data_IF_415160496102
#
_entry.id   IF_415160496102
#
_cell.length_a   1.000
_cell.length_b   1.000
_cell.length_c   1.000
_cell.angle_alpha   90.00
_cell.angle_beta   90.00
_cell.angle_gamma   90.00
#
_symmetry.space_group_name_H-M   'P 1'
#
loop_
_entity.id
_entity.type
_entity.pdbx_description
1 polymer ?
#
# COMPACT_ATOMS: atom_id res chain seq x y z
N UNK A 1 19.00 3.52 -6.53
CA UNK A 1 18.91 2.28 -6.29
C UNK A 1 17.29 1.90 -6.36
N UNK A 2 16.52 1.09 -7.18
CA UNK A 2 15.55 0.73 -7.06
C UNK A 2 15.56 -0.41 -5.62
N UNK A 3 14.66 -0.44 -5.15
CA UNK A 3 14.23 -1.25 -3.99
C UNK A 3 12.79 -1.39 -3.92
N UNK A 4 12.65 -3.03 -3.32
CA UNK A 4 11.11 -3.02 -3.23
C UNK A 4 10.81 -3.48 -1.74
N UNK A 5 9.92 -3.53 -1.17
CA UNK A 5 9.39 -3.59 0.55
C UNK A 5 8.18 -4.48 0.18
N UNK A 6 7.78 -5.69 0.50
CA UNK A 6 6.59 -6.15 0.82
C UNK A 6 5.40 -5.84 1.95
N UNK A 7 4.64 -5.15 2.63
CA UNK A 7 4.24 -4.73 3.67
C UNK A 7 3.02 -5.43 3.65
N UNK A 8 2.21 -5.07 5.03
CA UNK A 8 0.71 -5.50 5.35
C UNK A 8 -0.15 -4.33 5.13
N UNK A 9 -1.12 -4.44 5.66
CA UNK A 9 -2.35 -3.42 5.56
C UNK A 9 -1.93 -1.82 6.34
N UNK A 10 -1.02 -2.57 7.71
CA UNK A 10 -1.45 -2.12 9.13
C UNK A 10 0.14 -1.02 8.71
N UNK A 11 1.27 -1.54 7.96
CA UNK A 11 2.15 -1.22 7.89
C UNK A 11 2.03 0.47 6.19
N UNK A 12 1.58 -0.34 5.29
CA UNK A 12 0.90 0.82 4.43
C UNK A 12 0.18 2.01 4.95
N UNK A 13 -1.00 1.84 5.91
CA UNK A 13 -1.13 2.98 6.46
C UNK A 13 -0.33 4.05 7.18
N UNK A 14 0.53 3.27 7.83
CA UNK A 14 1.77 4.19 8.26
C UNK A 14 2.87 4.63 7.37
N UNK A 15 2.94 4.19 6.08
CA UNK A 15 3.91 5.00 4.92
C UNK A 15 2.44 6.13 4.32
N UNK A 16 1.41 5.44 4.21
CA UNK A 16 0.55 6.12 3.48
C UNK A 16 0.48 7.63 4.67
N UNK A 17 -0.06 7.54 5.97
CA UNK A 17 0.59 8.90 6.83
C UNK A 17 1.52 9.76 6.80
N UNK A 18 2.92 8.87 6.43
CA UNK A 18 3.67 10.02 6.64
C UNK A 18 4.25 10.22 4.78
N UNK A 19 3.21 10.56 4.27
CA UNK A 19 2.67 11.03 2.74
C UNK A 19 3.64 10.10 1.60
N UNK A 20 3.68 8.94 1.76
CA UNK A 20 4.68 8.25 1.02
C UNK A 20 5.77 8.21 1.37
N UNK A 21 6.51 8.96 1.90
CA UNK A 21 8.53 9.26 1.97
C UNK A 21 8.76 8.23 2.59
N UNK A 22 8.11 7.53 4.12
CA UNK A 22 9.31 6.82 4.80
C UNK A 22 8.10 5.39 5.17
N UNK A 23 9.53 4.77 5.81
CA UNK A 23 8.46 3.18 6.55
C UNK A 23 8.65 3.68 8.15
N UNK A 24 7.60 2.97 8.51
CA UNK A 24 7.47 3.60 9.88
C UNK A 24 8.82 2.81 11.16
N UNK A 25 9.10 2.86 11.80
CA UNK A 25 10.42 2.20 12.72
C UNK A 25 10.08 0.95 12.73
N UNK A 26 10.96 0.02 13.47
CA UNK A 26 10.88 -1.65 13.32
C UNK A 26 10.17 -1.53 14.94
N UNK A 27 9.67 -2.52 15.67
CA UNK A 27 9.25 -3.10 16.75
C UNK A 27 10.92 -3.61 17.20
N UNK A 28 10.80 -3.85 18.76
CA UNK A 28 12.28 -3.95 19.62
C UNK A 28 12.67 -5.18 18.99
N UNK A 29 11.55 -6.09 18.80
CA UNK A 29 12.15 -7.42 17.96
C UNK A 29 12.39 -7.96 16.86
N UNK A 30 12.28 -6.70 16.53
CA UNK A 30 12.76 -6.88 14.79
C UNK A 30 14.31 -6.00 14.64
N UNK A 31 15.45 -6.77 14.65
CA UNK A 31 16.38 -6.13 14.81
C UNK A 31 17.09 -5.42 13.50
N UNK A 32 16.20 -5.29 12.13
CA UNK A 32 16.59 -5.55 10.81
C UNK A 32 15.14 -4.66 9.95
N UNK A 33 15.73 -3.74 9.13
CA UNK A 33 14.24 -3.31 8.53
C UNK A 33 15.45 -4.20 6.91
N UNK A 34 14.58 -5.27 6.18
CA UNK A 34 14.94 -5.43 4.79
C UNK A 34 14.13 -5.16 3.76
N UNK A 35 14.77 -4.16 2.96
CA UNK A 35 14.19 -4.46 1.55
C UNK A 35 14.86 -4.84 0.08
N UNK A 36 14.01 -6.12 -0.47
CA UNK A 36 14.61 -6.36 -1.73
C UNK A 36 15.04 -6.16 -2.77
N UNK A 37 15.71 -6.43 -3.46
CA UNK A 37 16.27 -6.07 -4.64
C UNK A 37 15.69 -6.10 -6.34
N UNK A 38 14.52 -6.78 -5.95
CA UNK A 38 13.95 -7.22 -7.02
C UNK A 38 12.24 -7.36 -6.45
N UNK A 39 11.45 -7.02 -7.79
CA UNK A 39 10.13 -7.26 -7.53
C UNK A 39 9.34 -8.66 -7.72
N UNK A 40 9.67 -9.64 -8.50
CA UNK A 40 9.59 -11.16 -8.12
C UNK A 40 9.61 -11.36 -6.67
N UNK A 41 10.72 -11.36 -5.86
CA UNK A 41 10.68 -11.63 -4.88
C UNK A 41 9.47 -11.18 -3.74
N UNK A 42 9.50 -9.40 -4.25
CA UNK A 42 8.31 -8.90 -3.23
C UNK A 42 7.17 -9.86 -3.42
N UNK A 43 6.86 -9.85 -4.67
CA UNK A 43 5.71 -10.38 -5.13
C UNK A 43 5.39 -11.60 -4.30
N UNK A 44 6.54 -12.59 -4.76
CA UNK A 44 5.87 -13.74 -3.74
C UNK A 44 5.76 -13.93 -2.46
N UNK A 45 6.98 -12.89 -1.83
CA UNK A 45 6.55 -12.27 -0.38
C UNK A 45 5.28 -11.70 0.07
N UNK A 46 4.83 -11.14 -0.63
CA UNK A 46 3.40 -10.62 -0.66
C UNK A 46 2.04 -11.30 -0.87
N UNK A 47 2.52 -12.38 -1.78
CA UNK A 47 1.22 -13.22 -2.13
C UNK A 47 1.48 -14.64 -1.13
N UNK A 48 2.44 -15.28 -1.01
CA UNK A 48 2.22 -16.11 -0.14
C UNK A 48 2.69 -15.96 1.53
N UNK A 49 3.03 -14.86 2.09
CA UNK A 49 3.10 -14.80 3.61
C UNK A 49 2.31 -12.95 3.94
N UNK A 50 2.21 -12.37 3.22
CA UNK A 50 0.97 -11.04 3.68
C UNK A 50 -0.26 -10.88 3.38
N UNK A 51 -0.33 -11.91 2.22
CA UNK A 51 -2.12 -12.30 1.63
C UNK A 51 -2.85 -13.29 2.65
N UNK A 52 -1.91 -14.13 3.44
CA UNK A 52 -2.08 -15.39 4.25
C UNK A 52 -2.33 -14.80 6.01
N UNK A 53 -1.58 -13.60 5.88
CA UNK A 53 -1.62 -13.28 7.15
C UNK A 53 -3.34 -12.58 7.56
N UNK A 54 -3.17 -12.79 8.84
CA UNK A 54 -4.38 -12.21 9.81
C UNK A 54 -4.92 -10.89 9.29
N UNK A 55 -3.99 -10.19 8.62
CA UNK A 55 -4.98 -8.82 7.88
C UNK A 55 -5.46 -9.12 6.62
N UNK A 56 -4.69 -10.27 6.18
CA UNK A 56 -5.77 -10.73 4.82
C UNK A 56 -4.78 -10.11 3.48
N UNK A 57 -4.08 -9.19 3.37
CA UNK A 57 -3.52 -8.28 2.23
C UNK A 57 -1.83 -8.04 2.47
N UNK A 58 -1.72 -8.12 1.00
CA UNK A 58 0.06 -8.29 1.40
C UNK A 58 -0.24 -6.80 -0.27
N UNK A 59 1.00 -5.88 0.14
CA UNK A 59 1.26 -4.87 -1.30
C UNK A 59 2.64 -4.92 -1.50
N UNK A 60 2.81 -4.64 -2.39
CA UNK A 60 4.36 -4.46 -2.80
C UNK A 60 4.40 -3.01 -3.42
N UNK A 61 5.70 -2.63 -2.45
CA UNK A 61 6.00 -1.34 -2.16
C UNK A 61 7.26 -1.36 -2.85
N UNK A 62 7.61 -0.08 -4.15
CA UNK A 62 9.00 0.18 -5.07
C UNK A 62 8.88 1.77 -4.45
N UNK A 63 10.53 1.95 -3.99
CA UNK A 63 11.48 3.14 -4.14
C UNK A 63 12.57 2.99 -4.62
N UNK A 64 12.81 4.48 -4.56
CA UNK A 64 14.53 4.51 -4.98
C UNK A 64 15.27 5.13 -3.56
N UNK A 65 16.44 4.46 -3.53
CA UNK A 65 17.32 4.78 -2.76
C UNK A 65 18.55 5.35 -3.46
N UNK A 66 19.66 6.77 -2.21
CA UNK A 66 20.80 7.11 -3.62
C UNK A 66 21.74 6.17 -3.49
N UNK A 67 22.20 6.01 -4.57
CA UNK A 67 23.20 4.19 -5.27
C UNK A 67 24.41 4.54 -4.12
N UNK A 68 25.07 5.47 -3.84
CA UNK A 68 26.17 5.47 -2.71
C UNK A 68 25.34 5.18 -1.41
N UNK A 69 24.25 5.40 -1.08
CA UNK A 69 24.26 5.01 0.72
C UNK A 69 23.57 3.71 0.57
N UNK A 70 22.38 3.39 -0.42
CA UNK A 70 22.21 1.38 -0.90
C UNK A 70 23.33 0.58 -0.46
N UNK A 71 24.61 0.94 -1.50
CA UNK A 71 25.73 0.38 -1.85
C UNK A 71 26.63 -0.23 -0.37
N UNK A 72 26.18 0.78 0.64
CA UNK A 72 27.18 0.59 1.99
C UNK A 72 26.46 -0.55 2.87
N UNK A 73 25.33 -0.80 2.36
CA UNK A 73 24.69 -2.07 2.84
C UNK A 73 25.45 -3.33 2.04
N UNK A 74 25.81 -4.73 2.58
CA UNK A 74 26.11 -5.81 2.01
C UNK A 74 24.29 -6.45 1.47
N UNK A 75 24.87 -6.83 0.44
CA UNK A 75 23.79 -7.66 0.14
C UNK A 75 23.74 -9.08 0.12
N UNK A 76 22.25 -9.34 0.71
CA UNK A 76 22.43 -10.66 1.44
C UNK A 76 21.48 -11.32 0.26
N UNK A 77 22.16 -13.13 0.46
CA UNK A 77 21.37 -14.15 -0.39
C UNK A 77 20.11 -15.05 0.69
N UNK A 78 19.04 -14.60 0.51
CA UNK A 78 18.65 -15.41 1.60
C UNK A 78 17.98 -16.73 0.72
N UNK A 79 18.25 -17.84 0.86
CA UNK A 79 18.29 -19.33 -0.06
C UNK A 79 18.03 -18.86 -1.53
N UNK A 80 16.95 -18.57 -2.23
CA UNK A 80 17.54 -18.99 -3.68
C UNK A 80 18.26 -17.73 -4.25
N UNK A 81 18.49 -18.04 -5.60
CA UNK A 81 19.58 -16.21 -6.30
C UNK A 81 18.93 -15.09 -6.45
N UNK A 82 17.57 -15.28 -6.06
CA UNK A 82 16.61 -14.22 -6.71
C UNK A 82 16.35 -13.62 -5.62
N UNK A 83 16.67 -14.53 -3.99
CA UNK A 83 16.23 -13.94 -2.98
C UNK A 83 17.12 -13.05 -2.03
N UNK A 84 17.22 -11.91 -2.84
CA UNK A 84 18.70 -10.90 -2.64
C UNK A 84 17.88 -9.35 -1.74
N UNK A 85 18.42 -9.50 -0.25
CA UNK A 85 17.94 -8.44 0.14
C UNK A 85 18.55 -7.57 0.97
N UNK A 86 18.65 -6.26 1.09
CA UNK A 86 19.65 -5.56 2.51
C UNK A 86 19.35 -5.76 3.54
N UNK A 87 20.33 -5.74 4.48
CA UNK A 87 19.84 -5.94 6.20
C UNK A 87 20.07 -4.43 6.59
N UNK A 88 18.94 -3.64 7.13
CA UNK A 88 19.36 -2.02 7.28
C UNK A 88 18.73 -2.17 8.77
N UNK A 89 20.17 -2.10 9.96
CA UNK A 89 19.76 -1.86 10.89
C UNK A 89 18.29 -1.33 11.45
N UNK A 90 17.71 -1.56 12.48
CA UNK A 90 16.44 -1.20 12.81
C UNK A 90 16.66 0.71 13.03
N UNK A 91 17.70 1.13 14.08
CA UNK A 91 18.42 2.25 14.42
C UNK A 91 18.83 2.83 13.59
N UNK A 92 19.12 2.58 12.60
CA UNK A 92 19.41 3.30 11.25
C UNK A 92 18.39 3.47 10.11
N UNK A 93 17.44 3.13 10.46
CA UNK A 93 16.14 3.20 9.58
C UNK A 93 15.63 4.40 9.30
N UNK A 94 15.37 5.13 10.50
CA UNK A 94 15.49 7.01 10.50
C UNK A 94 16.20 7.47 9.31
N UNK A 95 17.71 7.05 9.79
CA UNK A 95 19.02 7.94 8.64
C UNK A 95 18.42 7.29 6.82
N UNK A 96 18.39 5.51 6.68
CA UNK A 96 17.92 5.17 5.73
C UNK A 96 16.52 5.95 5.11
N UNK A 97 16.02 6.74 5.58
CA UNK A 97 14.27 7.05 4.87
C UNK A 97 14.59 7.86 4.57
N UNK A 98 15.96 9.04 5.30
CA UNK A 98 16.08 10.43 4.43
C UNK A 98 16.93 10.40 3.21
N UNK A 99 17.56 9.13 2.53
CA UNK A 99 17.93 8.62 1.27
C UNK A 99 16.85 8.32 0.41
N UNK A 100 15.47 7.62 0.95
CA UNK A 100 14.57 7.82 0.13
C UNK A 100 14.60 8.84 -0.71
N UNK A 101 14.07 8.55 -2.47
CA UNK A 101 13.81 9.74 -3.50
C UNK A 101 12.38 9.40 -3.80
N UNK A 102 12.03 10.59 -4.20
CA UNK A 102 10.60 10.91 -4.25
C UNK A 102 9.70 10.71 -3.86
N UNK A 103 8.80 9.28 -3.81
CA UNK A 103 8.02 9.14 -2.86
C UNK A 103 7.66 7.54 -3.07
N UNK A 104 7.40 6.47 -2.29
CA UNK A 104 7.57 5.05 -2.14
C UNK A 104 6.10 4.63 -2.96
N UNK A 105 6.01 4.15 -3.79
CA UNK A 105 4.99 3.75 -4.68
C UNK A 105 4.94 2.23 -4.73
N UNK A 106 3.09 2.28 -5.01
CA UNK A 106 2.49 0.78 -4.85
C UNK A 106 2.79 -0.08 -6.00
N UNK A 107 3.34 -0.96 -5.97
CA UNK A 107 3.68 -1.85 -7.98
C UNK A 107 2.53 -2.96 -7.85
N UNK A 108 2.19 -3.58 -6.65
CA UNK A 108 1.49 -4.92 -6.61
C UNK A 108 0.33 -5.13 -5.46
N UNK A 109 -0.67 -5.67 -5.26
CA UNK A 109 -1.16 -6.08 -4.19
C UNK A 109 -1.67 -6.93 -4.33
N UNK A 110 -2.01 -8.10 -3.45
CA UNK A 110 -2.16 -9.51 -3.49
C UNK A 110 -3.59 -9.72 -1.78
N UNK A 111 -4.54 -9.91 -1.91
CA UNK A 111 -5.87 -10.66 -0.81
C UNK A 111 -5.68 -11.49 -1.09
N UNK A 112 -5.73 -12.01 0.52
CA UNK A 112 -6.21 -13.42 1.23
C UNK A 112 -8.04 -13.18 1.16
N UNK A 113 -8.72 -14.73 1.21
CA UNK A 113 -9.96 -14.38 1.51
C UNK A 113 -10.46 -13.88 3.12
N UNK A 114 -9.72 -13.97 3.37
CA UNK A 114 -10.02 -13.41 5.27
C UNK A 114 -10.00 -11.24 5.27
N UNK A 115 -9.18 -11.07 4.20
CA UNK A 115 -9.55 -9.21 3.66
C UNK A 115 -10.44 -8.67 4.29
N UNK A 116 -10.71 -8.03 5.48
CA UNK A 116 -11.48 -7.39 5.55
C UNK A 116 -11.51 -5.33 5.49
N UNK A 117 -10.12 -5.36 5.36
CA UNK A 117 -9.08 -3.99 4.90
C UNK A 117 -9.54 -3.23 6.35
N UNK A 118 -9.09 -1.76 6.07
CA UNK A 118 -9.22 -0.93 7.25
C UNK A 118 -10.98 -0.45 7.69
N UNK A 119 -11.48 -0.54 8.72
CA UNK A 119 -12.68 0.02 8.71
C UNK A 119 -13.12 1.69 9.82
N UNK A 120 -13.86 2.59 8.56
CA UNK A 120 -13.74 3.38 9.04
C UNK A 120 -14.67 3.81 9.85
N UNK A 121 -14.87 5.01 10.71
CA UNK A 121 -15.43 5.29 12.05
C UNK A 121 -16.61 6.81 11.07
N UNK A 122 -16.24 6.96 9.94
CA UNK A 122 -17.02 8.76 9.31
C UNK A 122 -17.88 8.25 8.44
N UNK A 123 -18.97 9.15 8.27
CA UNK A 123 -19.97 8.75 7.15
C UNK A 123 -21.17 7.49 7.23
N UNK A 124 -20.82 6.99 6.16
CA UNK A 124 -22.15 5.91 5.53
C UNK A 124 -20.88 4.79 5.38
N UNK A 125 -19.40 4.97 5.16
CA UNK A 125 -18.40 3.91 5.21
C UNK A 125 -18.40 3.63 6.75
N UNK A 126 -18.75 4.15 7.74
CA UNK A 126 -18.94 3.65 8.65
C UNK A 126 -18.90 1.98 9.38
N UNK A 127 -17.89 1.38 10.15
CA UNK A 127 -18.04 0.21 10.38
C UNK A 127 -18.20 -1.35 9.74
N UNK A 128 -18.13 -0.61 8.20
CA UNK A 128 -17.97 -1.44 6.95
C UNK A 128 -16.88 -2.27 6.71
N UNK A 129 -16.51 -3.35 6.32
CA UNK A 129 -15.35 -3.91 5.26
C UNK A 129 -14.94 -3.55 3.68
N UNK A 130 -14.12 -3.47 3.57
CA UNK A 130 -14.07 -3.16 2.11
C UNK A 130 -14.68 -3.74 0.92
N UNK A 131 -15.33 -4.69 1.05
CA UNK A 131 -15.91 -5.16 0.34
C UNK A 131 -17.26 -4.23 0.20
N UNK A 132 -18.33 -4.26 1.36
CA UNK A 132 -19.37 -3.27 1.78
C UNK A 132 -19.05 -2.27 1.45
N UNK A 133 -17.98 -1.37 1.42
CA UNK A 133 -17.46 0.16 1.52
C UNK A 133 -17.83 0.32 -0.60
N UNK A 134 -17.33 -0.94 -1.53
CA UNK A 134 -17.28 -0.62 -2.68
C UNK A 134 -19.02 -0.78 -3.14
N UNK A 135 -19.50 -1.34 -2.15
CA UNK A 135 -21.02 -1.83 -2.59
C UNK A 135 -22.05 0.00 -2.10
N UNK A 136 -21.53 0.33 -1.06
CA UNK A 136 -21.37 1.76 -0.45
C UNK A 136 -21.23 2.91 -1.46
N UNK A 137 -20.43 2.46 -2.04
CA UNK A 137 -19.67 3.96 -3.03
C UNK A 137 -20.73 3.48 -4.02
N UNK A 138 -21.07 2.60 -4.36
CA UNK A 138 -21.90 2.08 -6.09
C UNK A 138 -23.34 3.12 -5.58
N UNK A 139 -23.55 2.55 -4.77
CA UNK A 139 -25.21 3.47 -4.45
C UNK A 139 -24.86 4.90 -4.29
N UNK A 140 -23.81 5.37 -3.76
CA UNK A 140 -23.83 6.63 -3.28
C UNK A 140 -23.53 7.44 -4.86
N UNK A 141 -22.89 6.97 -5.72
CA UNK A 141 -22.09 7.50 -6.80
C UNK A 141 -23.59 7.72 -8.07
N UNK A 142 -24.56 7.06 -8.05
CA UNK A 142 -26.08 6.23 -8.65
C UNK A 142 -26.56 7.79 -7.89
N UNK A 143 -26.55 8.46 -7.00
CA UNK A 143 -27.43 9.18 -6.49
C UNK A 143 -27.23 11.03 -6.30
N UNK A 144 -26.28 11.14 -5.59
CA UNK A 144 -25.12 11.89 -5.26
C UNK A 144 -23.86 12.22 -5.84
N UNK A 145 -23.70 13.01 -6.78
CA UNK A 145 -21.99 13.39 -6.88
C UNK A 145 -21.55 13.98 -5.77
N UNK A 146 -21.86 14.84 -4.98
CA UNK A 146 -21.22 15.34 -4.08
C UNK A 146 -21.08 14.95 -2.67
N UNK A 147 -22.20 14.04 -2.53
CA UNK A 147 -21.97 12.60 -0.98
C UNK A 147 -20.95 11.94 -1.66
N UNK A 148 -20.96 11.45 -2.71
CA UNK A 148 -19.64 10.70 -3.10
C UNK A 148 -18.36 11.41 -3.18
N UNK A 149 -18.48 12.56 -3.79
CA UNK A 149 -16.92 12.64 -3.04
C UNK A 149 -16.37 13.02 -1.50
N UNK A 150 -17.67 13.66 -1.01
CA UNK A 150 -17.30 13.51 0.39
C UNK A 150 -16.79 12.56 0.72
N UNK A 151 -17.23 11.40 0.44
CA UNK A 151 -17.16 9.91 1.07
C UNK A 151 -15.89 9.81 0.82
N UNK A 152 -15.30 9.54 -0.43
CA UNK A 152 -13.80 9.55 -0.70
C UNK A 152 -13.17 10.26 -0.32
N UNK A 153 -13.17 11.28 -0.03
CA UNK A 153 -12.01 12.65 0.57
C UNK A 153 -12.28 12.41 2.03
N UNK A 154 -13.51 11.85 2.62
CA UNK A 154 -13.32 11.84 3.88
C UNK A 154 -12.84 10.99 4.97
N UNK A 155 -12.81 9.47 3.77
CA UNK A 155 -12.33 8.08 3.89
C UNK A 155 -11.03 7.63 3.20
N UNK A 156 -10.23 8.48 3.26
CA UNK A 156 -8.79 8.52 1.93
C UNK A 156 -7.93 7.40 2.61
N UNK A 157 -8.30 7.41 3.80
CA UNK A 157 -7.21 6.23 4.19
C UNK A 157 -7.64 4.93 3.86
N UNK A 158 -8.80 4.66 3.83
CA UNK A 158 -9.37 3.51 3.40
C UNK A 158 -9.22 3.21 1.77
N UNK A 159 -9.70 4.61 1.44
CA UNK A 159 -9.98 4.53 -0.30
C UNK A 159 -8.66 4.17 -0.92
N UNK A 160 -7.21 4.77 -0.20
CA UNK A 160 -5.84 4.67 -0.79
C UNK A 160 -5.73 2.87 -0.57
N UNK A 161 -6.01 2.46 0.30
CA UNK A 161 -5.22 0.93 0.81
C UNK A 161 -6.40 -0.26 0.44
N UNK A 162 -7.63 -0.01 -0.05
CA UNK A 162 -8.70 -0.61 -0.53
C UNK A 162 -8.57 -0.75 -2.03
N UNK A 163 -7.93 0.34 -2.95
CA UNK A 163 -8.16 0.42 -4.06
C UNK A 163 -7.92 -0.43 -4.91
N UNK A 164 -6.47 -0.80 -4.51
CA UNK A 164 -6.19 -1.91 -5.44
C UNK A 164 -7.25 -3.28 -5.40
N UNK A 165 -7.60 -3.67 -4.53
CA UNK A 165 -8.60 -4.41 -3.95
C UNK A 165 -10.09 -4.51 -4.76
N UNK A 166 -10.81 -3.14 -5.25
CA UNK A 166 -11.97 -3.03 -5.51
C UNK A 166 -11.47 -2.67 -7.31
N UNK A 167 -10.92 -2.07 -7.80
CA UNK A 167 -10.00 -2.73 -8.95
C UNK A 167 -10.17 -4.28 -9.62
N UNK A 168 -9.82 -5.22 -8.46
CA UNK A 168 -9.88 -6.63 -8.80
C UNK A 168 -11.36 -7.14 -8.65
N UNK A 169 -12.38 -6.47 -7.69
CA UNK A 169 -13.94 -7.03 -7.51
C UNK A 169 -14.23 -6.17 -8.38
N UNK A 170 -14.34 -4.95 -9.20
CA UNK A 170 -15.05 -4.32 -9.60
C UNK A 170 -15.85 -4.86 -11.06
N UNK A 171 -16.75 -5.02 -10.99
CA UNK A 171 -17.70 -5.06 -11.84
C UNK A 171 -18.65 -4.50 -12.41
N UNK A 172 -19.61 -4.33 -14.31
CA UNK A 172 -20.43 -3.44 -14.03
C UNK A 172 -20.73 -2.18 -14.27
N UNK A 173 -21.51 -1.59 -13.14
CA UNK A 173 -21.29 -0.30 -12.30
C UNK A 173 -19.98 -0.05 -12.00
N UNK A 174 -19.56 -1.29 -10.71
CA UNK A 174 -18.58 -1.48 -10.23
C UNK A 174 -17.53 -0.27 -11.03
N UNK A 175 -17.10 -0.50 -12.02
CA UNK A 175 -15.94 -0.27 -12.91
C UNK A 175 -15.95 1.24 -13.18
N UNK A 176 -17.24 1.86 -13.22
CA UNK A 176 -17.46 3.11 -13.64
C UNK A 176 -16.98 3.61 -12.12
N UNK A 177 -17.68 3.28 -10.79
CA UNK A 177 -17.12 4.07 -9.85
C UNK A 177 -15.52 3.72 -9.19
N UNK A 178 -14.97 2.41 -9.73
CA UNK A 178 -13.64 2.99 -9.60
C UNK A 178 -12.41 3.71 -10.21
N UNK A 179 -13.19 4.18 -11.26
CA UNK A 179 -12.59 5.29 -12.46
C UNK A 179 -13.08 6.61 -11.74
N UNK A 180 -14.44 7.22 -11.21
CA UNK A 180 -14.72 7.99 -10.59
C UNK A 180 -14.19 8.13 -9.06
N UNK A 181 -13.88 7.30 -8.54
CA UNK A 181 -13.05 7.19 -7.05
C UNK A 181 -11.39 8.23 -7.41
N UNK A 182 -10.72 7.59 -8.88
CA UNK A 182 -9.60 7.84 -9.88
C UNK A 182 -9.65 9.72 -9.62
N UNK A 183 -11.20 9.58 -10.43
CA UNK A 183 -10.75 11.06 -11.03
C UNK A 183 -11.16 12.16 -9.77
N UNK A 184 -12.10 11.55 -8.44
CA UNK A 184 -12.42 12.49 -7.17
C UNK A 184 -10.49 12.43 -6.55
N UNK A 185 -10.04 11.25 -6.53
CA UNK A 185 -8.70 11.18 -5.90
C UNK A 185 -7.47 12.08 -6.54
N UNK A 186 -7.73 12.30 -8.10
CA UNK A 186 -6.49 12.33 -8.70
C UNK A 186 -7.10 14.37 -8.65
N UNK A 187 -7.98 14.73 -8.26
CA UNK A 187 -7.89 16.46 -7.37
C UNK A 187 -7.93 16.56 -6.13
N UNK A 188 -8.53 15.98 -4.97
CA UNK A 188 -7.88 15.89 -3.57
C UNK A 188 -6.33 15.73 -3.51
N UNK A 189 -6.30 14.31 -3.97
CA UNK A 189 -4.63 14.41 -3.38
C UNK A 189 -3.60 13.84 -4.61
N UNK A 190 -3.46 14.73 -5.69
CA UNK A 190 -2.44 15.12 -6.43
C UNK A 190 -1.20 14.50 -6.63
N UNK A 191 -1.22 14.28 -5.15
CA UNK A 191 0.77 14.46 -4.84
C UNK A 191 1.19 12.46 -4.85
N UNK A 192 -0.21 11.92 -4.46
CA UNK A 192 -0.10 10.38 -4.13
C UNK A 192 -1.15 9.92 -4.92
N UNK A 193 -0.43 9.01 -6.34
CA UNK A 193 -1.20 8.21 -7.13
C UNK A 193 -2.00 6.94 -6.36
N UNK A 194 -3.16 7.42 -7.11
CA UNK A 194 -4.07 6.30 -6.47
C UNK A 194 -4.01 4.78 -6.90
N UNK A 195 -4.01 3.27 -6.09
CA UNK A 195 -3.58 2.21 -7.02
C UNK A 195 -2.38 1.61 -7.76
N UNK A 196 -1.94 1.03 -8.30
CA UNK A 196 -1.22 0.27 -9.04
C UNK A 196 -0.22 0.97 -9.35
N UNK A 197 1.13 1.01 -9.17
CA UNK A 197 2.15 2.23 -10.18
C UNK A 197 2.89 1.55 -11.20
N UNK A 198 3.40 1.25 -12.47
CA UNK A 198 3.95 0.63 -13.19
C UNK A 198 5.32 1.30 -12.52
#
# INVERSE_FOLDING_TARGET
MLLYRPVGLAELLLIYRSGMRRFPPRLPEQPIFYPVLNEPYARQISRDWNATSPEGAGYVTAFDVEDAHAASFEVQQVGARMHQELWVPAEALDAFNNHIQGRIRVTAADFGPQFIGHVPTAFSLRGQNARTQLETLIGIHGYNGMDFHAEVTANHEAVFAHFPYWEQLATGNGTQVVEAIRKVWSGAFPDIPLGRQP
#
